data_IF_664846478937
#
_entry.id   IF_664846478937
#
_cell.length_a   1.000
_cell.length_b   1.000
_cell.length_c   1.000
_cell.angle_alpha   90.00
_cell.angle_beta   90.00
_cell.angle_gamma   90.00
#
_symmetry.space_group_name_H-M   'P 1'
#
loop_
_entity.id
_entity.type
_entity.pdbx_description
1 polymer ?
#
# COMPACT_ATOMS: atom_id res chain seq x y z
N UNK A 1 -12.82 -63.75 39.89
CA UNK A 1 -11.41 -63.59 39.29
C UNK A 1 -12.02 -62.20 38.44
N UNK A 2 -11.43 -61.41 38.14
CA UNK A 2 -11.49 -59.54 37.99
C UNK A 2 -11.26 -59.62 36.68
N UNK A 3 -11.80 -59.20 35.93
CA UNK A 3 -11.94 -58.67 34.15
C UNK A 3 -11.80 -57.34 34.11
N UNK A 4 -10.52 -56.74 34.05
CA UNK A 4 -10.59 -55.31 33.49
C UNK A 4 -10.97 -54.86 32.37
N UNK A 5 -12.21 -54.29 32.01
CA UNK A 5 -11.92 -53.58 30.65
C UNK A 5 -11.78 -52.57 30.74
N UNK A 6 -10.61 -52.68 29.59
CA UNK A 6 -9.40 -51.15 29.48
C UNK A 6 -10.20 -50.15 28.33
N UNK A 7 -10.72 -49.28 28.43
CA UNK A 7 -11.35 -48.25 27.59
C UNK A 7 -10.11 -47.61 27.04
N UNK A 8 -10.60 -47.97 26.38
CA UNK A 8 -9.29 -47.31 24.67
C UNK A 8 -9.76 -46.10 24.62
N UNK A 9 -9.25 -44.61 25.08
CA UNK A 9 -9.42 -43.49 24.88
C UNK A 9 -8.88 -42.94 23.70
N UNK A 10 -9.66 -42.59 22.35
CA UNK A 10 -9.23 -42.21 21.06
C UNK A 10 -8.78 -40.19 21.08
N UNK A 11 -7.99 -40.58 21.60
CA UNK A 11 -7.53 -38.62 21.31
C UNK A 11 -7.77 -38.42 19.91
N UNK A 12 -8.38 -37.62 19.22
CA UNK A 12 -8.78 -37.05 18.05
C UNK A 12 -7.39 -35.35 18.26
N UNK A 13 -6.39 -35.72 18.16
CA UNK A 13 -5.25 -34.73 17.45
C UNK A 13 -6.24 -34.05 16.77
N UNK A 14 -5.80 -32.44 16.95
CA UNK A 14 -6.89 -31.62 15.90
C UNK A 14 -5.02 -31.13 14.54
N UNK A 15 -5.26 -31.06 13.79
CA UNK A 15 -3.93 -31.02 12.50
C UNK A 15 -4.24 -29.41 12.78
N UNK A 16 -3.47 -28.94 13.97
CA UNK A 16 -2.82 -27.60 13.44
C UNK A 16 -2.21 -27.25 12.52
N UNK A 17 -2.89 -26.26 11.55
CA UNK A 17 -2.20 -25.64 10.65
C UNK A 17 -1.20 -25.05 10.98
N UNK A 18 0.17 -25.37 10.84
CA UNK A 18 1.41 -24.48 10.73
C UNK A 18 1.31 -23.30 10.20
N UNK A 19 0.92 -22.11 11.24
CA UNK A 19 1.42 -20.69 10.53
C UNK A 19 2.67 -20.41 10.33
N UNK A 20 3.44 -20.63 9.61
CA UNK A 20 4.68 -20.60 9.10
C UNK A 20 5.12 -18.77 9.89
N UNK A 21 5.30 -18.94 11.04
CA UNK A 21 5.96 -17.53 11.32
C UNK A 21 7.37 -17.03 10.72
N UNK A 22 7.07 -16.41 9.60
CA UNK A 22 8.17 -15.69 9.24
C UNK A 22 9.41 -14.79 9.34
N UNK A 23 10.29 -15.06 9.76
CA UNK A 23 11.35 -14.67 10.53
C UNK A 23 11.78 -13.43 9.71
N UNK A 24 11.78 -12.24 10.44
CA UNK A 24 12.10 -11.00 9.97
C UNK A 24 13.66 -11.07 9.06
N UNK A 25 14.20 -11.95 9.14
CA UNK A 25 15.64 -12.10 8.47
C UNK A 25 15.64 -13.30 7.11
N UNK A 26 13.92 -13.35 6.70
CA UNK A 26 13.81 -14.30 5.73
C UNK A 26 14.17 -13.55 4.31
N UNK A 27 15.27 -14.35 2.97
CA UNK A 27 15.46 -13.65 2.17
C UNK A 27 14.69 -12.88 1.16
N UNK A 28 13.47 -13.78 1.24
CA UNK A 28 12.57 -13.88 0.36
C UNK A 28 11.38 -12.40 0.92
N UNK A 29 11.17 -12.47 2.00
CA UNK A 29 10.36 -11.27 2.65
C UNK A 29 11.32 -9.80 2.46
N UNK A 30 12.55 -9.80 2.53
CA UNK A 30 13.54 -8.92 2.12
C UNK A 30 13.54 -8.33 0.84
N UNK A 31 13.66 -9.31 -0.55
CA UNK A 31 13.65 -9.27 -1.43
C UNK A 31 12.24 -8.83 -1.85
N UNK A 32 11.14 -9.22 -1.47
CA UNK A 32 9.61 -8.67 -2.24
C UNK A 32 9.48 -7.57 -1.16
N UNK A 33 10.02 -6.59 -0.36
CA UNK A 33 9.79 -5.18 0.27
C UNK A 33 10.39 -4.27 0.03
N UNK A 34 11.54 -4.92 -1.15
CA UNK A 34 12.52 -4.19 -1.50
C UNK A 34 12.10 -4.04 -3.10
N UNK A 35 11.61 -5.36 -4.01
CA UNK A 35 11.01 -4.55 -5.10
C UNK A 35 9.55 -4.14 -5.34
N UNK A 36 8.70 -4.35 -3.56
CA UNK A 36 7.34 -4.00 -3.95
C UNK A 36 7.34 -2.31 -3.21
N UNK A 37 8.74 -2.10 -3.27
CA UNK A 37 8.81 -0.38 -2.59
C UNK A 37 8.55 0.74 -3.10
N UNK A 38 8.26 0.75 -4.42
CA UNK A 38 7.71 0.99 -5.26
C UNK A 38 6.35 1.30 -5.34
N UNK A 39 5.38 0.66 -5.00
CA UNK A 39 4.01 0.39 -5.00
C UNK A 39 3.48 1.26 -3.74
N UNK A 40 4.09 0.99 -2.89
CA UNK A 40 3.97 1.94 -2.04
C UNK A 40 4.69 3.22 -2.17
N UNK A 41 5.38 3.56 -2.72
CA UNK A 41 6.10 4.84 -3.22
C UNK A 41 4.65 5.83 -3.77
N UNK A 42 4.32 5.02 -4.65
CA UNK A 42 3.08 5.49 -5.38
C UNK A 42 1.82 6.11 -4.61
N UNK A 43 1.33 4.73 -3.86
CA UNK A 43 0.51 4.91 -2.73
C UNK A 43 0.71 6.40 -1.85
N UNK A 44 2.16 6.67 -1.48
CA UNK A 44 2.23 7.66 -0.74
C UNK A 44 2.31 9.36 -1.58
N UNK A 45 2.84 9.30 -2.88
CA UNK A 45 2.60 10.14 -3.48
C UNK A 45 1.33 10.75 -3.77
N UNK A 46 0.03 10.07 -3.71
CA UNK A 46 -1.19 10.39 -3.62
C UNK A 46 -2.01 10.98 -2.70
N UNK A 47 -1.43 10.48 -0.92
CA UNK A 47 -1.42 10.95 0.02
C UNK A 47 -0.27 12.19 0.20
N UNK A 48 0.49 12.80 -1.01
CA UNK A 48 1.45 13.96 -0.65
C UNK A 48 0.62 14.56 -1.30
N UNK A 49 -0.36 13.94 -2.62
CA UNK A 49 -0.84 15.08 -3.33
C UNK A 49 -2.43 15.37 -2.62
N UNK A 50 -2.50 14.72 -2.22
CA UNK A 50 -4.00 15.12 -1.13
C UNK A 50 -3.49 15.76 -0.05
N UNK A 51 -2.60 15.75 0.62
CA UNK A 51 -1.94 17.19 1.66
C UNK A 51 -2.00 18.50 1.12
N UNK A 52 -1.15 18.65 -0.33
CA UNK A 52 -0.72 19.63 -1.69
C UNK A 52 -1.87 20.51 -1.71
N UNK A 53 -3.49 19.83 -1.93
CA UNK A 53 -4.23 20.49 -2.26
C UNK A 53 -5.43 20.63 -1.57
N UNK A 54 -5.32 20.29 -0.03
CA UNK A 54 -5.20 20.65 1.07
C UNK A 54 -4.91 21.94 1.77
N UNK A 55 -3.43 21.78 1.52
CA UNK A 55 -3.08 22.80 2.28
C UNK A 55 -2.38 24.40 1.26
N UNK A 56 -2.32 24.28 0.17
CA UNK A 56 -1.04 25.16 -0.40
C UNK A 56 -2.45 25.40 -1.88
N UNK A 57 -3.35 25.84 -1.41
CA UNK A 57 -4.16 26.70 -2.86
C UNK A 57 -3.22 26.90 -4.11
N UNK A 58 -2.66 27.53 -3.65
CA UNK A 58 -1.29 28.35 -5.09
C UNK A 58 -0.70 26.69 -5.82
N UNK A 59 -0.81 25.31 -5.39
CA UNK A 59 -0.58 24.75 -6.20
C UNK A 59 -1.66 23.20 -6.32
N UNK A 60 -2.45 24.32 -6.55
CA UNK A 60 -3.71 23.68 -7.24
C UNK A 60 -3.62 22.66 -8.45
N UNK A 61 -4.39 21.17 -8.68
CA UNK A 61 -4.12 20.61 -10.11
C UNK A 61 -5.07 21.21 -11.23
N UNK A 62 -4.60 21.58 -12.42
CA UNK A 62 -5.46 21.69 -13.32
C UNK A 62 -6.34 20.61 -13.41
N UNK A 63 -7.13 20.70 -14.41
CA UNK A 63 -8.68 20.03 -14.76
C UNK A 63 -7.68 18.75 -15.60
N UNK A 64 -6.58 19.34 -16.57
CA UNK A 64 -6.00 18.58 -17.17
C UNK A 64 -5.33 17.47 -16.17
N UNK A 65 -4.37 17.53 -15.13
CA UNK A 65 -3.63 16.75 -14.33
C UNK A 65 -4.62 16.15 -13.38
N UNK A 66 -5.73 16.77 -13.17
CA UNK A 66 -6.29 15.85 -12.05
C UNK A 66 -7.56 14.36 -13.04
N UNK A 67 -7.80 15.21 -14.37
CA UNK A 67 -8.63 14.27 -15.19
C UNK A 67 -7.44 12.90 -15.53
N UNK A 68 -5.78 13.07 -15.54
CA UNK A 68 -5.45 12.20 -15.84
C UNK A 68 -5.28 11.27 -14.87
N UNK A 69 -4.78 11.98 -13.47
CA UNK A 69 -4.86 11.59 -12.06
C UNK A 69 -5.83 10.57 -11.28
N UNK A 70 -6.80 11.06 -11.98
CA UNK A 70 -8.52 10.34 -11.83
C UNK A 70 -8.71 8.96 -12.35
N UNK A 71 -7.67 8.87 -13.62
CA UNK A 71 -7.87 7.65 -14.89
C UNK A 71 -6.49 6.56 -13.87
N UNK A 72 -5.91 7.37 -13.08
CA UNK A 72 -4.59 6.34 -13.24
C UNK A 72 -5.15 5.64 -11.74
N UNK A 73 -5.87 6.66 -11.08
CA UNK A 73 -6.13 6.15 -9.63
C UNK A 73 -7.39 4.87 -10.00
N UNK A 74 -8.43 5.20 -11.04
CA UNK A 74 -9.32 4.22 -11.49
C UNK A 74 -8.75 2.79 -12.22
N UNK A 75 -7.67 3.31 -12.66
CA UNK A 75 -6.82 1.53 -12.84
C UNK A 75 -6.22 1.10 -11.76
N UNK A 76 -5.62 1.60 -10.98
CA UNK A 76 -5.36 0.80 -9.74
C UNK A 76 -6.49 0.21 -8.79
N UNK A 77 -7.40 1.18 -8.45
CA UNK A 77 -8.66 0.52 -7.96
C UNK A 77 -9.28 -0.72 -8.10
N UNK A 78 -9.22 -0.53 -10.33
CA UNK A 78 -9.97 -1.78 -10.73
C UNK A 78 -8.83 -3.18 -10.73
N UNK A 79 -7.46 -3.31 -9.97
CA UNK A 79 -6.42 -4.19 -10.45
C UNK A 79 -6.17 -5.17 -9.03
N UNK A 80 -6.19 -5.94 -8.52
CA UNK A 80 -6.55 -6.86 -7.65
C UNK A 80 -4.75 -6.89 -7.36
N UNK A 81 -4.21 -6.98 -8.21
CA UNK A 81 -2.15 -7.06 -7.83
C UNK A 81 -2.05 -5.55 -8.75
N UNK A 82 -1.36 -5.20 -7.79
CA UNK A 82 -0.65 -4.27 -8.79
C UNK A 82 0.79 -4.90 -8.77
N UNK A 83 1.99 -4.56 -9.62
CA UNK A 83 3.23 -5.38 -9.76
C UNK A 83 4.05 -3.93 -10.04
N UNK A 84 5.11 -4.20 -9.46
CA UNK A 84 6.33 -2.93 -9.35
C UNK A 84 6.53 -2.40 -10.41
N UNK A 85 6.49 -2.91 -11.67
CA UNK A 85 6.96 -1.99 -12.70
C UNK A 85 5.80 -1.46 -13.32
N UNK A 86 4.50 -1.84 -13.34
CA UNK A 86 3.54 -0.53 -13.18
C UNK A 86 3.01 0.08 -12.54
N UNK A 87 3.70 0.07 -11.37
CA UNK A 87 3.93 1.43 -10.37
C UNK A 87 4.57 2.66 -10.45
N UNK A 88 5.85 1.71 -11.35
CA UNK A 88 6.95 2.68 -11.26
C UNK A 88 6.71 3.36 -12.47
N UNK A 89 6.33 2.64 -13.82
CA UNK A 89 5.44 3.45 -15.21
C UNK A 89 4.81 4.72 -14.69
N UNK A 90 3.74 4.37 -13.42
CA UNK A 90 2.55 5.34 -13.27
C UNK A 90 3.14 6.57 -12.47
N UNK A 91 4.18 6.31 -11.55
CA UNK A 91 4.87 6.90 -10.18
C UNK A 91 5.29 7.52 -11.36
N UNK A 92 6.21 7.79 -12.22
CA UNK A 92 7.35 8.57 -13.27
C UNK A 92 6.43 9.03 -14.44
N UNK A 93 5.15 8.41 -14.86
CA UNK A 93 4.20 9.31 -15.29
C UNK A 93 3.84 10.79 -14.51
N UNK A 94 3.60 10.43 -13.29
CA UNK A 94 3.30 11.85 -12.45
C UNK A 94 4.23 12.71 -12.20
N UNK A 95 5.56 12.03 -12.26
CA UNK A 95 6.80 13.07 -11.12
C UNK A 95 7.04 13.67 -12.96
N UNK A 96 7.12 13.27 -14.26
CA UNK A 96 7.89 14.07 -15.40
C UNK A 96 6.68 14.44 -16.18
N UNK A 97 5.46 14.21 -16.10
CA UNK A 97 5.17 14.40 -17.57
C UNK A 97 3.52 14.98 -16.58
N UNK A 98 2.82 14.75 -15.88
CA UNK A 98 1.46 15.52 -14.57
C UNK A 98 1.94 16.71 -13.71
N UNK A 99 2.82 16.67 -12.89
CA UNK A 99 3.09 17.65 -12.00
C UNK A 99 4.47 18.61 -12.37
N UNK A 100 3.62 20.07 -12.35
CA UNK A 100 4.41 20.81 -12.20
C UNK A 100 5.57 21.08 -11.46
N UNK A 101 7.20 21.62 -11.75
CA UNK A 101 7.90 21.50 -10.97
C UNK A 101 7.79 22.23 -9.33
N UNK A 102 7.20 23.33 -9.31
CA UNK A 102 6.69 23.69 -7.95
C UNK A 102 5.98 22.44 -7.11
N UNK A 103 4.91 22.21 -7.56
CA UNK A 103 4.28 20.82 -7.09
C UNK A 103 4.97 19.77 -6.37
N UNK A 104 5.56 19.03 -7.45
CA UNK A 104 6.98 18.11 -7.08
C UNK A 104 7.93 18.03 -6.15
N UNK A 105 8.45 19.52 -6.17
CA UNK A 105 9.25 19.91 -4.86
C UNK A 105 8.64 19.77 -3.72
N UNK A 106 6.99 20.61 -3.99
CA UNK A 106 6.13 20.42 -2.37
C UNK A 106 6.06 18.79 -1.85
N UNK A 107 5.51 18.07 -2.64
CA UNK A 107 5.05 16.93 -2.62
C UNK A 107 6.76 15.98 -1.64
N UNK A 108 7.54 16.38 -2.41
CA UNK A 108 9.36 16.19 -2.22
C UNK A 108 9.91 16.59 -0.39
N UNK A 109 8.89 17.81 -0.42
CA UNK A 109 9.03 18.38 0.93
C UNK A 109 8.61 17.54 1.64
N UNK A 110 7.29 17.01 1.78
CA UNK A 110 6.34 16.39 2.38
C UNK A 110 6.95 14.71 2.72
N UNK A 111 7.33 14.56 1.47
CA UNK A 111 8.24 13.12 1.70
C UNK A 111 9.28 13.15 2.81
N UNK A 112 10.26 14.19 2.44
CA UNK A 112 11.16 14.47 3.47
C UNK A 112 11.08 14.55 5.36
N UNK A 113 9.98 15.42 5.44
CA UNK A 113 9.09 15.55 6.65
C UNK A 113 8.43 14.55 7.06
N UNK A 114 8.32 13.55 6.51
CA UNK A 114 7.75 12.21 6.82
C UNK A 114 8.67 11.57 6.94
N UNK A 115 9.52 11.16 6.51
CA UNK A 115 10.88 10.70 6.67
C UNK A 115 11.81 11.20 8.20
N UNK A 116 12.25 12.55 8.34
CA UNK A 116 12.35 12.99 9.69
C UNK A 116 11.68 12.96 10.75
N UNK A 117 10.39 12.84 10.81
CA UNK A 117 9.11 12.07 12.26
C UNK A 117 9.09 10.89 12.05
N UNK A 118 9.85 9.91 11.42
CA UNK A 118 10.01 9.09 11.56
C UNK A 118 11.10 8.31 13.08
N UNK A 119 10.08 7.80 14.20
CA UNK A 119 11.35 7.56 15.38
C UNK A 119 11.87 6.11 14.91
N UNK A 120 13.09 6.16 15.03
CA UNK A 120 13.50 4.60 14.13
C UNK A 120 13.31 3.57 15.39
N UNK A 121 12.90 2.58 14.94
CA UNK A 121 11.92 1.23 15.84
C UNK A 121 10.36 1.22 15.92
N UNK A 122 9.77 2.15 15.50
CA UNK A 122 8.53 2.30 15.47
C UNK A 122 7.46 2.03 14.41
N UNK A 123 8.57 1.64 13.47
CA UNK A 123 7.69 1.47 12.01
C UNK A 123 7.37 0.25 11.69
N UNK A 124 8.00 -0.80 12.57
CA UNK A 124 7.74 -2.60 11.62
C UNK A 124 6.42 -3.24 11.75
N UNK A 125 5.45 -2.71 10.65
CA UNK A 125 4.84 -3.10 10.90
C UNK A 125 3.43 -2.77 10.34
N UNK A 126 3.24 -3.04 8.76
CA UNK A 126 2.11 -2.58 8.33
C UNK A 126 1.82 -2.80 6.69
N UNK A 127 2.73 -3.61 6.30
CA UNK A 127 2.92 -4.15 5.01
C UNK A 127 3.27 -6.04 5.15
N UNK A 128 3.48 -6.25 6.46
CA UNK A 128 3.67 -7.53 6.24
C UNK A 128 2.59 -8.59 5.84
N UNK A 129 1.05 -8.50 5.82
CA UNK A 129 -0.05 -9.50 5.14
C UNK A 129 0.23 -8.97 3.61
N UNK A 130 0.26 -7.91 3.10
CA UNK A 130 0.07 -7.82 1.64
C UNK A 130 1.18 -8.05 1.33
N UNK A 131 2.57 -7.85 1.62
CA UNK A 131 3.96 -8.66 1.12
C UNK A 131 3.76 -10.50 1.63
N UNK A 132 3.37 -10.93 2.30
CA UNK A 132 3.52 -12.18 2.37
C UNK A 132 2.28 -12.47 1.00
N UNK A 133 1.14 -12.13 0.93
CA UNK A 133 0.35 -12.71 0.07
C UNK A 133 1.22 -12.08 -1.67
N UNK A 134 1.94 -11.37 -1.62
CA UNK A 134 2.33 -10.93 -2.76
C UNK A 134 4.11 -11.92 -2.90
N UNK A 135 4.69 -12.61 -1.93
CA UNK A 135 5.36 -13.89 -2.47
C UNK A 135 4.41 -15.12 -2.64
N UNK A 136 3.65 -15.04 -2.37
CA UNK A 136 2.25 -16.14 -2.66
C UNK A 136 1.79 -16.13 -4.01
N UNK A 137 2.08 -14.96 -5.05
CA UNK A 137 1.57 -14.49 -6.10
C UNK A 137 0.24 -14.15 -6.31
N UNK A 138 -0.45 -13.50 -5.23
CA UNK A 138 -1.88 -12.99 -4.86
C UNK A 138 -1.85 -11.67 -4.75
N UNK A 139 -2.90 -11.93 -3.98
CA UNK A 139 -3.26 -10.12 -4.60
C UNK A 139 -2.52 -9.43 -3.71
N UNK A 140 -2.39 -8.26 -4.53
CA UNK A 140 -1.10 -7.34 -3.73
C UNK A 140 -1.25 -5.75 -4.01
N UNK A 141 -2.39 -5.01 -3.38
CA UNK A 141 -3.00 -3.66 -3.87
C UNK A 141 -2.98 -2.83 -2.50
N UNK A 142 -2.22 -2.29 -1.61
CA UNK A 142 -2.38 -1.52 -0.70
C UNK A 142 -2.86 -0.75 -0.67
N UNK A 143 -3.00 0.22 -2.19
CA UNK A 143 -3.80 1.53 -1.84
C UNK A 143 -5.58 0.99 -1.73
N UNK A 144 -5.97 -0.39 -1.45
CA UNK A 144 -7.01 -0.77 -2.00
C UNK A 144 -7.64 -1.24 -0.32
N UNK A 145 -6.70 -0.96 0.59
CA UNK A 145 -7.12 -1.38 2.45
C UNK A 145 -7.31 0.05 2.96
N UNK A 146 -8.54 -0.19 3.46
CA UNK A 146 -9.21 1.02 3.98
C UNK A 146 -8.68 1.26 5.25
N UNK A 147 -8.48 0.03 5.66
CA UNK A 147 -7.91 -0.22 7.18
C UNK A 147 -6.33 0.58 7.43
N UNK A 148 -5.72 0.81 6.58
CA UNK A 148 -4.20 1.46 6.54
C UNK A 148 -4.32 3.04 5.92
N UNK A 149 -3.27 4.02 6.49
CA UNK A 149 -3.70 5.04 6.44
C UNK A 149 -3.31 5.44 5.30
N UNK A 150 -2.32 4.81 4.14
CA UNK A 150 -2.39 4.76 2.40
C UNK A 150 -3.83 4.71 2.01
N UNK A 151 -4.87 3.22 2.30
CA UNK A 151 -5.77 3.15 1.63
C UNK A 151 -6.94 4.13 1.90
N UNK A 152 -6.96 5.24 3.13
CA UNK A 152 -7.47 6.13 3.59
C UNK A 152 -7.10 7.62 2.46
N UNK A 153 -5.46 7.89 2.36
CA UNK A 153 -5.41 8.99 1.67
C UNK A 153 -5.51 8.30 0.58
N UNK A 154 -5.71 7.35 -0.01
CA UNK A 154 -6.01 7.03 -1.78
C UNK A 154 -7.29 7.53 -1.95
N UNK A 155 -8.38 6.74 -1.06
CA UNK A 155 -9.52 7.04 -1.10
C UNK A 155 -10.10 8.69 -0.90
N UNK A 156 -9.08 9.19 0.18
CA UNK A 156 -9.65 10.62 0.08
C UNK A 156 -9.49 11.77 -0.77
N UNK A 157 -7.88 11.60 -1.43
CA UNK A 157 -7.42 12.01 -2.42
C UNK A 157 -8.82 11.29 -4.05
N UNK A 158 -9.43 10.75 -4.05
CA UNK A 158 -9.92 10.13 -5.26
C UNK A 158 -11.26 9.95 -5.19
N UNK A 159 -11.71 10.44 -3.88
CA UNK A 159 -13.34 11.35 -3.86
C UNK A 159 -12.80 12.97 -3.74
N UNK A 160 -12.03 13.36 -3.57
CA UNK A 160 -11.85 15.06 -3.93
C UNK A 160 -11.72 14.78 -5.66
N UNK A 161 -10.67 14.21 -6.31
CA UNK A 161 -10.49 14.42 -7.45
C UNK A 161 -12.54 13.95 -8.56
N UNK A 162 -13.10 13.10 -7.75
CA UNK A 162 -14.63 12.38 -8.35
C UNK A 162 -15.42 14.44 -8.05
N UNK A 163 -15.03 14.75 -6.73
CA UNK A 163 -16.01 15.84 -6.62
C UNK A 163 -15.76 17.72 -7.50
N UNK A 164 -13.88 17.45 -7.41
CA UNK A 164 -13.65 18.36 -8.77
C UNK A 164 -13.90 18.22 -10.21
N UNK A 165 -14.24 16.88 -10.77
CA UNK A 165 -14.33 16.55 -12.22
C UNK A 165 -15.96 16.40 -12.42
N UNK A 166 -16.69 16.64 -11.00
CA UNK A 166 -18.36 16.14 -11.30
C UNK A 166 -18.55 14.95 -11.95
N UNK A 167 -17.96 14.24 -11.61
CA UNK A 167 -17.91 12.52 -11.99
C UNK A 167 -18.64 11.39 -10.72
#
# INVERSE_FOLDING_TARGET
MKKIIVIALLVLVPLGTVIAQTSPDDPALIKAKEETAVVFDLGRMFGYLNTMVSEEKKLALSDEQMTILYSIMETLLQKERVEPDTADEMLVRIEDEILTPDQLMYTDQLAIEKLESRTPGAGGGSGGGQITNYIAGGAFNPMKDPSKNMGKDFDTFFTYLVKELGK
#
